data_IF_120709601268
#
_entry.id   IF_120709601268
#
_cell.length_a   1.000
_cell.length_b   1.000
_cell.length_c   1.000
_cell.angle_alpha   90.00
_cell.angle_beta   90.00
_cell.angle_gamma   90.00
#
_symmetry.space_group_name_H-M   'P 1'
#
loop_
_entity.id
_entity.type
_entity.pdbx_description
1 polymer ?
#
# COMPACT_ATOMS: atom_id res chain seq x y z
N UNK A 1 26.96 -5.78 14.52
CA UNK A 1 26.12 -7.12 14.56
C UNK A 1 25.11 -5.97 13.30
N UNK A 2 25.18 -6.44 12.00
CA UNK A 2 24.73 -5.52 10.51
C UNK A 2 23.40 -5.75 10.92
N UNK A 3 21.89 -4.58 10.57
CA UNK A 3 20.66 -5.26 10.76
C UNK A 3 20.52 -4.89 9.04
N UNK A 4 20.17 -6.35 8.81
CA UNK A 4 19.21 -7.11 7.65
C UNK A 4 18.17 -6.26 8.19
N UNK A 5 17.79 -5.58 6.91
CA UNK A 5 16.37 -5.33 6.49
C UNK A 5 16.37 -4.84 4.67
N UNK A 6 16.67 -5.35 4.20
CA UNK A 6 16.52 -5.45 3.38
C UNK A 6 15.00 -4.97 2.31
N UNK A 7 14.32 -3.89 2.65
CA UNK A 7 13.37 -3.20 1.77
C UNK A 7 13.87 -2.62 0.87
N UNK A 8 14.58 -3.21 0.15
CA UNK A 8 14.47 -2.51 -1.50
C UNK A 8 13.22 -2.29 -2.12
N UNK A 9 12.70 -1.57 -1.64
CA UNK A 9 11.44 -0.73 -2.40
C UNK A 9 12.19 0.07 -3.74
N UNK A 10 12.59 -0.80 -4.27
CA UNK A 10 12.38 0.35 -5.56
C UNK A 10 11.27 0.96 -6.04
N UNK A 11 10.97 1.68 -5.66
CA UNK A 11 9.74 2.71 -5.70
C UNK A 11 10.21 4.22 -6.57
N UNK A 12 10.81 3.92 -7.47
CA UNK A 12 11.14 5.11 -8.35
C UNK A 12 9.93 5.88 -8.63
N UNK A 13 9.17 6.43 -7.92
CA UNK A 13 8.47 7.81 -8.41
C UNK A 13 6.96 7.04 -8.24
N UNK A 14 6.06 6.53 -6.63
CA UNK A 14 5.04 6.58 -6.48
C UNK A 14 4.80 7.13 -5.62
N UNK A 15 4.64 8.62 -5.72
CA UNK A 15 4.13 9.66 -4.43
C UNK A 15 2.83 9.06 -4.28
N UNK A 16 2.16 8.00 -4.35
CA UNK A 16 1.31 8.09 -4.46
C UNK A 16 0.72 6.62 -3.55
N UNK A 17 0.15 6.37 -2.42
CA UNK A 17 -0.35 5.58 -1.97
C UNK A 17 -1.50 5.13 -2.04
N UNK A 18 -2.01 3.57 -1.66
CA UNK A 18 -3.52 3.38 -1.74
C UNK A 18 -3.69 2.50 -0.16
N UNK A 19 -4.12 2.61 0.43
CA UNK A 19 -4.66 1.76 1.54
C UNK A 19 -5.86 1.56 1.96
N UNK A 20 -6.58 0.15 1.92
CA UNK A 20 -7.78 -0.16 2.72
C UNK A 20 -8.27 0.65 3.80
N UNK A 21 -9.50 1.24 4.31
CA UNK A 21 -9.88 1.87 5.58
C UNK A 21 -10.05 0.87 6.55
N UNK A 22 -10.58 -0.34 5.67
CA UNK A 22 -10.91 -0.89 6.87
C UNK A 22 -10.31 -2.02 7.46
N UNK A 23 -9.58 -2.54 6.77
CA UNK A 23 -7.98 -3.27 7.25
C UNK A 23 -6.61 -3.18 7.51
N UNK A 24 -6.14 -1.78 6.91
CA UNK A 24 -5.01 -0.84 6.86
C UNK A 24 -4.18 -1.26 6.07
N UNK A 25 -4.73 -2.66 4.92
CA UNK A 25 -3.51 -3.16 3.81
C UNK A 25 -3.46 -2.00 2.88
N UNK A 26 -2.13 -1.88 2.67
CA UNK A 26 -1.35 -1.41 1.25
C UNK A 26 -2.26 -2.17 0.08
N UNK A 27 -2.74 -1.45 -1.06
CA UNK A 27 -3.32 -1.47 -2.32
C UNK A 27 -2.38 -1.08 -3.23
N UNK A 28 -2.90 -1.65 -4.38
CA UNK A 28 -2.22 -0.89 -5.89
C UNK A 28 -3.00 0.22 -6.75
N UNK A 29 -2.73 1.02 -7.24
CA UNK A 29 -3.30 1.72 -7.73
C UNK A 29 -4.85 1.86 -8.29
N UNK A 30 -4.84 0.69 -8.46
CA UNK A 30 -5.97 -0.26 -9.80
C UNK A 30 -6.79 -1.18 -8.72
N UNK A 31 -6.36 -0.88 -7.84
CA UNK A 31 -7.32 -1.72 -6.71
C UNK A 31 -8.83 -1.24 -6.43
N UNK A 32 -9.94 -1.64 -7.18
CA UNK A 32 -11.31 -1.62 -6.83
C UNK A 32 -11.99 -2.01 -5.04
N UNK A 33 -11.00 -3.20 -5.13
CA UNK A 33 -11.23 -3.27 -3.96
C UNK A 33 -10.29 -4.24 -2.52
N UNK A 34 -10.46 -4.30 -1.58
CA UNK A 34 -9.18 -5.02 -0.40
C UNK A 34 -9.57 -6.31 -0.94
N UNK A 35 -8.49 -7.01 -1.32
CA UNK A 35 -8.43 -8.59 -1.43
C UNK A 35 -7.98 -9.20 -0.36
N UNK A 36 -8.27 -8.33 0.71
CA UNK A 36 -7.37 -9.04 2.20
C UNK A 36 -9.46 -9.07 3.41
N UNK A 37 -9.93 -7.76 2.92
CA UNK A 37 -11.02 -7.86 3.97
C UNK A 37 -12.50 -7.81 2.70
N UNK A 38 -12.36 -7.17 1.47
CA UNK A 38 -13.29 -7.30 0.45
C UNK A 38 -13.89 -6.25 0.87
N UNK A 39 -13.74 -5.14 1.32
CA UNK A 39 -13.65 -4.14 1.36
C UNK A 39 -13.28 -2.83 0.29
N UNK A 40 -14.52 -2.38 -0.26
CA UNK A 40 -13.97 -1.29 -1.44
C UNK A 40 -14.08 -0.16 -0.37
N UNK A 41 -13.99 0.27 0.55
CA UNK A 41 -13.33 1.15 1.16
C UNK A 41 -12.04 1.53 0.99
N UNK A 42 -11.45 2.15 -0.08
CA UNK A 42 -10.11 2.59 -0.12
C UNK A 42 -9.50 3.89 -0.36
N UNK A 43 -8.04 4.62 0.72
CA UNK A 43 -8.09 5.64 0.88
C UNK A 43 -6.65 5.40 0.11
N UNK A 44 -6.37 7.14 -0.56
CA UNK A 44 -5.54 7.69 -1.40
C UNK A 44 -4.98 8.26 -0.42
N UNK A 45 -3.50 8.58 -0.71
CA UNK A 45 -2.80 9.31 -0.32
C UNK A 45 -1.33 9.76 -1.32
N UNK A 46 -1.46 11.15 -1.47
CA UNK A 46 -0.40 11.77 -1.96
C UNK A 46 0.37 12.49 -0.87
N UNK A 47 1.74 12.33 -1.31
CA UNK A 47 2.90 13.08 -0.65
C UNK A 47 3.66 14.11 -1.50
#
# INVERSE_FOLDING_TARGET
MGVLDALGVRGRGETTRYECRNCGRELTADAEACSGCGSGEIAHYEF
#
